data_IF_323024719062
#
_entry.id   IF_323024719062
#
_cell.length_a   1.000
_cell.length_b   1.000
_cell.length_c   1.000
_cell.angle_alpha   90.00
_cell.angle_beta   90.00
_cell.angle_gamma   90.00
#
_symmetry.space_group_name_H-M   'P 1'
#
loop_
_entity.id
_entity.type
_entity.pdbx_description
1 polymer ?
#
# COMPACT_ATOMS: atom_id res chain seq x y z
N UNK A 1 -9.34 -17.95 5.58
CA UNK A 1 -9.32 -16.53 5.33
C UNK A 1 -7.80 -16.23 4.55
N UNK A 2 -7.64 -15.70 3.62
CA UNK A 2 -6.61 -15.59 3.25
C UNK A 2 -6.32 -14.08 3.44
N UNK A 3 -5.64 -13.13 4.46
CA UNK A 3 -5.32 -12.30 4.71
C UNK A 3 -3.81 -11.23 4.18
N UNK A 4 -3.60 -10.82 2.95
CA UNK A 4 -2.71 -10.59 2.66
C UNK A 4 -2.06 -9.27 3.27
N UNK A 5 -1.16 -9.74 4.47
CA UNK A 5 -0.04 -9.13 5.17
C UNK A 5 0.45 -7.66 4.55
N UNK A 6 -0.70 -6.87 3.88
CA UNK A 6 -0.09 -5.35 3.70
C UNK A 6 0.01 -4.42 4.49
N UNK A 7 0.31 -3.98 5.33
CA UNK A 7 0.69 -2.95 5.87
C UNK A 7 -0.33 -1.42 4.89
N UNK A 8 -0.17 -1.70 3.93
CA UNK A 8 -0.98 -0.92 2.63
C UNK A 8 -2.35 -0.12 3.06
N UNK A 9 -2.24 -0.07 4.11
CA UNK A 9 -4.13 1.12 4.40
C UNK A 9 -3.52 2.54 4.40
N UNK A 10 -2.49 2.64 3.62
CA UNK A 10 -1.86 4.15 3.06
C UNK A 10 -1.38 4.29 1.77
N UNK A 11 -2.11 4.78 0.54
CA UNK A 11 -1.98 5.00 -0.90
C UNK A 11 -3.35 3.87 -1.55
N UNK A 12 -4.20 4.69 -1.97
CA UNK A 12 -5.07 4.25 -2.97
C UNK A 12 -5.21 3.06 -3.85
N UNK A 13 -3.68 2.60 -3.51
CA UNK A 13 -3.23 2.10 -5.45
C UNK A 13 -3.26 0.51 -5.42
N UNK A 14 -4.11 0.21 -4.75
CA UNK A 14 -4.52 -1.62 -4.50
C UNK A 14 -6.05 -2.07 -3.89
N UNK A 15 -7.22 -1.51 -5.19
CA UNK A 15 -8.25 -1.95 -5.60
C UNK A 15 -7.65 -3.30 -6.50
N UNK A 16 -7.51 -4.96 -6.27
CA UNK A 16 -7.45 -5.78 -7.34
C UNK A 16 -8.80 -6.12 -7.88
N UNK A 17 -9.22 -5.12 -8.72
CA UNK A 17 -9.98 -5.11 -9.70
C UNK A 17 -9.66 -4.54 -10.67
N UNK A 18 -9.86 -5.25 -12.03
CA UNK A 18 -9.43 -4.87 -13.68
C UNK A 18 -10.04 -3.45 -13.84
N UNK A 19 -8.76 -2.64 -13.91
CA UNK A 19 -8.76 -1.53 -14.70
C UNK A 19 -8.96 -1.90 -16.19
N UNK A 20 -9.92 -1.55 -16.97
CA UNK A 20 -9.86 -1.67 -17.81
C UNK A 20 -8.93 -1.22 -18.83
N UNK A 21 -7.92 -2.02 -19.58
CA UNK A 21 -6.60 -1.00 -20.05
C UNK A 21 -6.86 -0.52 -21.29
N UNK A 22 -6.61 0.62 -21.17
CA UNK A 22 -6.46 1.42 -22.30
C UNK A 22 -5.44 1.16 -23.12
N UNK A 23 -4.90 1.14 -24.10
CA UNK A 23 -4.52 0.51 -25.38
C UNK A 23 -2.93 1.35 -25.29
N UNK A 24 -2.62 1.81 -24.31
CA UNK A 24 -1.28 2.10 -23.60
C UNK A 24 -0.53 1.84 -22.18
N UNK A 25 -1.53 0.97 -21.27
CA UNK A 25 -0.85 -0.04 -20.38
C UNK A 25 -0.26 0.62 -18.99
N UNK A 26 -1.02 2.44 -18.70
CA UNK A 26 0.09 3.05 -17.98
C UNK A 26 -0.84 3.25 -16.58
N UNK A 27 -0.16 2.69 -15.64
CA UNK A 27 -0.46 3.59 -14.01
C UNK A 27 -0.54 4.99 -13.98
N UNK A 28 -1.36 5.87 -13.64
CA UNK A 28 -1.37 7.39 -13.68
C UNK A 28 0.26 7.89 -12.22
N UNK A 29 0.48 6.84 -11.71
CA UNK A 29 1.64 7.25 -10.48
C UNK A 29 3.10 6.69 -11.24
N UNK A 30 3.50 6.99 -11.88
CA UNK A 30 5.12 6.75 -12.65
C UNK A 30 5.82 7.69 -11.14
N UNK A 31 7.25 6.69 -11.10
CA UNK A 31 8.14 7.21 -10.36
C UNK A 31 8.87 7.34 -11.76
N UNK A 32 9.56 9.22 -11.11
CA UNK A 32 10.46 9.60 -11.99
C UNK A 32 11.76 9.81 -11.66
N UNK A 33 12.16 9.26 -10.41
CA UNK A 33 13.10 8.88 -9.63
C UNK A 33 14.39 8.19 -10.44
N UNK A 34 14.95 8.48 -11.82
CA UNK A 34 15.81 7.78 -12.74
C UNK A 34 16.90 8.63 -12.73
N UNK A 35 18.18 8.60 -11.75
CA UNK A 35 19.11 8.89 -12.08
C UNK A 35 20.10 7.64 -12.37
N UNK A 36 21.28 7.76 -12.73
CA UNK A 36 21.89 6.65 -13.57
C UNK A 36 22.80 5.43 -12.62
N UNK A 37 22.08 5.83 -11.35
CA UNK A 37 22.04 4.28 -10.16
C UNK A 37 20.82 4.07 -10.09
N UNK A 38 20.06 3.55 -11.01
CA UNK A 38 18.65 2.91 -11.07
C UNK A 38 18.09 2.06 -10.14
N UNK A 39 17.74 2.06 -9.06
CA UNK A 39 17.32 1.09 -8.26
C UNK A 39 16.65 -0.41 -8.67
N UNK A 40 16.61 -0.28 -9.78
CA UNK A 40 15.69 -1.61 -10.76
C UNK A 40 13.59 -0.92 -10.54
N UNK A 41 13.49 0.16 -9.62
CA UNK A 41 12.24 0.05 -8.60
C UNK A 41 10.88 -0.60 -9.88
N UNK A 42 10.11 -0.85 -9.56
CA UNK A 42 8.71 -1.60 -10.18
C UNK A 42 8.00 -0.50 -10.88
N UNK A 43 8.45 0.64 -10.91
CA UNK A 43 7.46 1.94 -11.37
C UNK A 43 6.29 2.33 -11.11
N UNK A 44 5.87 1.84 -9.58
CA UNK A 44 4.38 1.63 -9.27
C UNK A 44 4.27 2.59 -8.21
N UNK A 45 5.04 3.45 -7.77
CA UNK A 45 4.39 4.32 -6.57
C UNK A 45 4.91 3.99 -5.10
N UNK A 46 5.28 2.59 -5.02
CA UNK A 46 5.44 2.19 -3.62
C UNK A 46 6.42 2.88 -2.72
N UNK A 47 7.59 3.32 -3.14
CA UNK A 47 8.51 4.34 -2.63
C UNK A 47 8.00 5.15 -2.12
N UNK A 48 7.34 6.04 -2.55
CA UNK A 48 6.77 7.64 -2.70
C UNK A 48 5.71 6.88 -1.50
N UNK A 49 4.85 6.37 -2.14
CA UNK A 49 3.94 5.95 -0.96
C UNK A 49 4.32 5.79 0.98
N UNK A 50 5.75 4.98 1.01
CA UNK A 50 5.81 4.70 1.60
C UNK A 50 6.57 6.21 2.40
N UNK A 51 7.26 6.62 1.48
CA UNK A 51 7.76 8.02 2.21
C UNK A 51 6.91 9.15 3.05
N UNK A 52 5.72 9.23 2.39
CA UNK A 52 4.51 10.00 2.68
C UNK A 52 4.02 9.26 4.12
N UNK A 53 3.56 7.78 4.40
CA UNK A 53 3.76 7.39 5.09
C UNK A 53 4.77 7.32 6.72
N UNK A 54 6.08 7.82 6.17
CA UNK A 54 6.86 7.99 7.03
C UNK A 54 6.71 9.63 7.19
N UNK A 55 6.58 10.24 6.59
CA UNK A 55 6.32 11.60 6.80
C UNK A 55 4.99 12.14 7.06
N UNK A 56 4.02 11.75 7.62
CA UNK A 56 2.79 10.98 7.99
C UNK A 56 1.81 12.46 7.37
N UNK A 57 1.86 12.71 6.17
CA UNK A 57 1.50 13.42 5.10
C UNK A 57 0.73 12.72 4.12
N UNK A 58 0.68 11.09 4.11
CA UNK A 58 0.25 10.05 3.62
C UNK A 58 -1.56 10.13 4.08
N UNK A 59 -2.38 9.56 3.09
CA UNK A 59 -3.46 9.51 3.06
C UNK A 59 -4.25 8.22 3.04
N UNK A 60 -5.15 7.80 4.44
CA UNK A 60 -5.63 6.07 4.22
C UNK A 60 -6.71 6.24 3.08
N UNK A 61 -7.69 4.51 3.22
CA UNK A 61 -8.56 4.36 3.38
C UNK A 61 -9.37 5.00 4.50
N UNK A 62 -9.47 4.87 5.40
CA UNK A 62 -10.20 5.57 6.30
C UNK A 62 -10.94 7.01 5.99
N UNK A 63 -9.29 7.97 5.33
CA UNK A 63 -10.07 9.03 5.15
C UNK A 63 -10.89 9.61 4.39
N UNK A 64 -10.22 8.69 3.10
CA UNK A 64 -11.51 8.68 1.63
C UNK A 64 -12.52 7.99 2.01
N UNK A 65 -13.07 7.58 2.83
CA UNK A 65 -14.13 6.89 3.23
C UNK A 65 -14.90 7.77 4.39
N UNK A 66 -14.52 8.76 4.81
CA UNK A 66 -15.00 9.97 6.13
C UNK A 66 -15.94 11.11 5.58
N UNK A 67 -15.08 12.00 5.32
CA UNK A 67 -15.09 13.07 4.66
C UNK A 67 -14.25 13.04 3.89
N UNK A 68 -15.18 13.15 2.34
CA UNK A 68 -14.73 13.54 1.29
C UNK A 68 -14.03 14.93 0.81
N UNK A 69 -14.43 15.97 1.66
CA UNK A 69 -14.52 17.20 1.43
C UNK A 69 -13.21 17.92 2.30
N UNK A 70 -13.23 17.11 3.65
CA UNK A 70 -11.65 16.85 4.06
C UNK A 70 -10.67 16.58 3.50
N UNK A 71 -10.89 15.32 2.68
CA UNK A 71 -10.20 14.43 1.82
C UNK A 71 -9.47 15.01 0.94
N UNK A 72 -10.68 15.56 0.01
CA UNK A 72 -10.25 16.45 -0.97
C UNK A 72 -8.77 17.41 -1.14
N UNK A 73 -9.45 18.11 0.30
CA UNK A 73 -8.49 19.12 1.20
C UNK A 73 -7.33 18.73 0.94
N UNK A 74 -7.01 17.79 1.92
CA UNK A 74 -5.67 16.84 2.02
C UNK A 74 -4.96 16.23 0.44
N UNK A 75 -5.74 16.32 0.16
CA UNK A 75 -5.14 15.47 -0.97
C UNK A 75 -4.56 16.43 -2.20
N UNK A 76 -5.14 17.55 -2.09
CA UNK A 76 -4.54 19.40 -3.07
C UNK A 76 -3.25 19.26 -2.67
N UNK A 77 -3.46 19.36 -0.88
CA UNK A 77 -2.23 19.67 -0.46
C UNK A 77 -1.26 18.72 -0.56
N UNK A 78 -1.28 17.61 -0.82
CA UNK A 78 0.00 16.26 -1.04
C UNK A 78 0.13 16.43 -2.34
N UNK A 79 -0.69 16.60 -2.82
CA UNK A 79 -0.45 16.61 -4.68
C UNK A 79 0.18 18.26 -4.59
N UNK A 80 0.42 19.21 -4.55
CA UNK A 80 1.01 20.29 -4.46
C UNK A 80 2.49 20.19 -3.78
N UNK A 81 2.27 20.05 -3.06
CA UNK A 81 3.59 19.53 -2.19
C UNK A 81 4.72 18.26 -3.29
N UNK A 82 4.47 17.55 -4.04
CA UNK A 82 4.69 16.78 -4.94
C UNK A 82 5.00 17.48 -6.20
N UNK A 83 3.99 18.04 -7.06
CA UNK A 83 4.76 19.72 -7.96
C UNK A 83 5.63 20.02 -7.73
N UNK A 84 5.91 20.42 -6.33
CA UNK A 84 7.31 21.64 -5.97
C UNK A 84 8.36 21.07 -5.66
N UNK A 85 8.56 19.33 -5.67
CA UNK A 85 9.47 18.45 -4.92
C UNK A 85 9.58 17.79 -6.31
N UNK A 86 9.34 17.99 -7.54
CA UNK A 86 8.85 17.50 -8.98
C UNK A 86 8.11 18.71 -10.14
N UNK A 87 8.94 19.18 -10.44
CA UNK A 87 7.93 20.72 -11.34
C UNK A 87 7.64 19.38 -12.81
N UNK A 88 8.49 18.52 -12.87
CA UNK A 88 8.02 18.20 -13.92
C UNK A 88 6.98 17.22 -14.34
N UNK A 89 6.25 16.99 -12.88
CA UNK A 89 4.88 16.47 -12.27
C UNK A 89 3.76 17.08 -12.95
N UNK A 90 2.71 16.63 -13.94
CA UNK A 90 1.80 16.96 -14.25
C UNK A 90 0.30 16.18 -13.73
N UNK A 91 0.09 16.71 -12.47
CA UNK A 91 -1.19 16.14 -12.19
C UNK A 91 -2.79 16.94 -11.77
N UNK A 92 -3.61 16.25 -12.53
CA UNK A 92 -4.60 17.07 -13.05
C UNK A 92 -5.49 16.12 -11.82
N UNK A 93 -5.53 17.64 -10.06
CA UNK A 93 -6.02 16.86 -9.46
C UNK A 93 -7.73 16.73 -9.21
N UNK A 94 -7.81 17.33 -10.32
CA UNK A 94 -9.96 17.11 -10.20
C UNK A 94 -10.31 15.97 -10.95
N UNK A 95 -9.61 15.86 -11.67
CA UNK A 95 -10.16 14.26 -12.56
C UNK A 95 -9.28 13.21 -11.62
N UNK A 96 -8.27 12.79 -10.78
CA UNK A 96 -8.17 11.73 -9.95
C UNK A 96 -9.29 11.98 -8.84
N UNK A 97 -9.49 13.36 -8.31
CA UNK A 97 -10.49 12.85 -7.55
C UNK A 97 -11.84 12.40 -7.27
N UNK A 98 -12.14 12.73 -8.90
CA UNK A 98 -13.44 12.27 -9.36
C UNK A 98 -13.16 10.69 -9.61
N UNK A 99 -11.98 9.95 -10.08
CA UNK A 99 -12.26 8.60 -9.99
C UNK A 99 -12.09 8.28 -9.01
N UNK A 100 -11.23 8.83 -7.65
CA UNK A 100 -11.07 8.55 -6.13
C UNK A 100 -12.54 8.44 -5.92
N UNK A 101 -13.28 9.29 -6.13
CA UNK A 101 -14.62 9.06 -5.74
C UNK A 101 -15.31 7.78 -6.06
N UNK A 102 -15.10 7.55 -7.78
CA UNK A 102 -16.20 5.99 -7.85
C UNK A 102 -15.27 5.49 -7.51
N UNK A 103 -14.35 4.97 -6.91
CA UNK A 103 -13.72 4.08 -6.66
C UNK A 103 -14.03 3.74 -5.01
N UNK A 104 -14.32 4.88 -3.80
CA UNK A 104 -14.73 5.37 -2.59
C UNK A 104 -16.26 4.38 -2.52
N UNK A 105 -17.05 4.25 -3.43
CA UNK A 105 -18.14 4.02 -3.63
C UNK A 105 -18.21 2.16 -3.77
N UNK A 106 -17.06 1.56 -4.74
CA UNK A 106 -17.15 0.25 -5.06
C UNK A 106 -16.30 -0.26 -3.56
N UNK A 107 -15.52 0.37 -2.86
CA UNK A 107 -14.52 -0.10 -1.68
C UNK A 107 -15.18 0.01 -0.39
N UNK A 108 -16.44 0.86 -0.26
CA UNK A 108 -16.83 1.14 1.06
C UNK A 108 -17.30 -0.31 1.49
N UNK A 109 -18.19 -1.39 0.75
CA UNK A 109 -18.53 -2.32 1.48
C UNK A 109 -17.51 -3.93 1.65
N UNK A 110 -16.38 -3.17 1.48
CA UNK A 110 -15.53 -4.17 1.24
C UNK A 110 -14.36 -3.98 2.99
N UNK A 111 -14.60 -2.36 3.56
CA UNK A 111 -13.72 -1.63 4.36
C UNK A 111 -14.18 -1.97 5.55
N UNK A 112 -13.42 -2.49 6.49
CA UNK A 112 -13.86 -2.88 7.82
C UNK A 112 -12.49 -2.30 8.86
N UNK A 113 -12.97 -2.01 9.80
CA UNK A 113 -11.70 -2.20 10.95
C UNK A 113 -10.55 -3.50 11.35
N UNK A 114 -9.73 -3.08 10.10
CA UNK A 114 -8.96 -4.62 10.44
C UNK A 114 -7.96 -5.21 11.27
N UNK A 115 -7.99 -4.66 12.41
CA UNK A 115 -7.57 -5.04 13.78
C UNK A 115 -8.63 -5.74 14.67
N UNK A 116 -9.76 -4.90 14.61
CA UNK A 116 -10.86 -5.61 15.06
C UNK A 116 -11.27 -6.62 14.27
N UNK A 117 -11.30 -6.83 12.75
CA UNK A 117 -11.43 -8.29 12.33
C UNK A 117 -10.76 -9.10 12.25
N UNK A 118 -9.23 -8.95 12.73
CA UNK A 118 -8.25 -10.12 12.95
C UNK A 118 -8.21 -10.34 14.59
N UNK A 119 -8.84 -9.57 15.54
CA UNK A 119 -9.10 -10.02 16.51
C UNK A 119 -10.22 -11.10 16.95
N UNK A 120 -11.14 -10.56 16.20
CA UNK A 120 -12.17 -11.28 16.21
C UNK A 120 -12.20 -12.81 15.38
N UNK A 121 -11.57 -12.64 14.72
CA UNK A 121 -10.59 -14.08 13.54
C UNK A 121 -10.12 -15.04 14.51
N UNK A 122 -9.21 -14.44 15.69
CA UNK A 122 -8.24 -15.24 16.25
C UNK A 122 -8.92 -15.58 17.39
N UNK A 123 -9.67 -14.86 17.98
CA UNK A 123 -10.18 -15.06 19.59
C UNK A 123 -11.82 -15.89 19.44
N UNK A 124 -12.55 -16.04 17.82
CA UNK A 124 -13.72 -16.45 17.44
C UNK A 124 -13.56 -18.26 17.29
N UNK A 125 -14.60 -18.51 17.02
CA UNK A 125 -14.29 -20.32 16.74
C UNK A 125 -13.13 -20.14 15.31
N UNK A 126 -12.36 -21.62 15.48
CA UNK A 126 -11.76 -21.47 15.19
C UNK A 126 -11.52 -21.75 13.86
N UNK A 127 -10.75 -20.47 12.98
CA UNK A 127 -10.38 -20.21 11.62
C UNK A 127 -8.67 -20.70 11.38
N UNK A 128 -8.96 -21.16 9.97
CA UNK A 128 -7.47 -21.09 9.34
C UNK A 128 -7.10 -20.53 8.89
N UNK A 129 -6.13 -18.74 9.20
CA UNK A 129 -5.93 -17.85 9.04
C UNK A 129 -4.47 -18.06 7.93
N UNK A 130 -4.50 -17.32 6.30
CA UNK A 130 -3.59 -18.05 5.62
C UNK A 130 -3.01 -16.24 5.38
N UNK A 131 -1.54 -15.79 5.53
CA UNK A 131 -0.94 -15.03 5.37
C UNK A 131 -0.26 -15.32 4.52
N UNK A 132 -0.57 -14.03 2.96
CA UNK A 132 0.50 -14.02 1.74
C UNK A 132 1.34 -13.59 1.91
N UNK A 133 2.51 -13.76 2.64
CA UNK A 133 4.17 -12.74 2.44
C UNK A 133 3.75 -12.04 1.36
N UNK A 134 4.59 -10.62 0.67
CA UNK A 134 4.68 -9.78 -0.23
C UNK A 134 6.29 -9.92 -0.77
N UNK A 135 6.82 -10.33 -1.73
CA UNK A 135 8.16 -10.20 -2.26
C UNK A 135 8.93 -11.47 -1.66
N UNK A 136 10.23 -10.75 -1.46
CA UNK A 136 11.18 -11.71 -0.92
C UNK A 136 12.37 -11.35 0.41
N UNK A 137 13.05 -12.56 1.04
CA UNK A 137 13.47 -11.58 2.46
C UNK A 137 14.81 -10.81 1.78
N UNK A 138 15.53 -11.08 0.87
CA UNK A 138 16.41 -9.98 0.41
C UNK A 138 16.17 -8.87 -0.32
N UNK A 139 14.67 -8.40 -0.35
CA UNK A 139 14.70 -7.52 -0.47
C UNK A 139 13.21 -6.57 0.70
N UNK A 140 13.59 -6.94 1.64
CA UNK A 140 13.02 -6.48 3.31
C UNK A 140 14.15 -4.93 2.99
N UNK A 141 13.74 -4.12 3.61
CA UNK A 141 14.25 -2.89 3.48
C UNK A 141 15.27 -2.60 5.15
N UNK A 142 14.61 -3.59 5.70
CA UNK A 142 15.99 -3.32 6.87
C UNK A 142 17.26 -4.74 6.90
N UNK A 143 16.46 -5.87 6.39
CA UNK A 143 17.42 -7.30 6.35
C UNK A 143 17.72 -7.39 4.75
N UNK A 144 17.74 -6.58 3.66
CA UNK A 144 18.15 -7.05 2.47
C UNK A 144 19.11 -6.16 1.67
N UNK A 145 19.14 -6.75 0.95
CA UNK A 145 20.64 -6.12 -0.09
C UNK A 145 20.50 -4.27 -0.59
N UNK A 146 19.87 -3.51 0.84
CA UNK A 146 20.17 -2.42 1.05
C UNK A 146 21.15 -1.67 0.15
N UNK A 147 21.09 -1.05 -1.29
CA UNK A 147 19.78 -0.09 -1.47
C UNK A 147 18.82 -0.65 -2.49
N UNK A 148 19.15 -1.72 -3.08
CA UNK A 148 18.81 -2.33 -3.72
C UNK A 148 17.36 -4.02 -3.26
N UNK A 149 16.48 -2.59 -2.94
CA UNK A 149 15.18 -3.27 -1.84
C UNK A 149 14.03 -2.38 -2.23
N UNK A 150 13.14 -3.17 -1.27
CA UNK A 150 11.51 -2.89 -1.68
C UNK A 150 11.62 -1.70 -0.34
N UNK A 151 10.52 -0.97 0.13
CA UNK A 151 10.28 -0.13 1.05
C UNK A 151 9.25 -0.55 1.91
N UNK A 152 9.71 -2.05 2.33
CA UNK A 152 8.46 -2.61 2.78
C UNK A 152 9.26 -4.44 3.66
N UNK A 153 8.72 -4.09 4.80
CA UNK A 153 9.21 -5.16 5.70
C UNK A 153 8.75 -6.88 4.92
N UNK A 154 9.47 -7.70 4.18
CA UNK A 154 8.84 -9.00 3.72
C UNK A 154 9.14 -9.82 4.37
N UNK A 155 9.74 -9.66 5.89
CA UNK A 155 10.17 -10.42 6.88
C UNK A 155 8.85 -11.13 7.72
N UNK A 156 9.38 -12.27 8.69
CA UNK A 156 7.64 -12.70 9.33
C UNK A 156 7.19 -11.09 10.56
N UNK A 157 8.00 -10.43 10.77
CA UNK A 157 7.77 -9.16 11.53
C UNK A 157 7.18 -8.07 10.98
N UNK A 158 7.06 -7.95 9.63
CA UNK A 158 5.74 -7.41 9.13
C UNK A 158 4.41 -8.08 8.99
N UNK A 159 4.16 -9.35 9.29
CA UNK A 159 3.14 -9.98 10.03
C UNK A 159 2.15 -9.22 11.00
N UNK A 160 3.28 -9.43 11.90
CA UNK A 160 2.88 -8.42 13.72
C UNK A 160 2.03 -7.01 13.10
N UNK A 161 3.26 -6.59 12.41
CA UNK A 161 3.24 -4.55 11.94
C UNK A 161 2.15 -4.39 11.33
N UNK A 162 1.92 -5.55 9.91
CA UNK A 162 1.07 -5.12 9.38
C UNK A 162 -0.66 -5.53 9.19
N UNK A 163 -0.80 -6.61 10.25
CA UNK A 163 -2.06 -7.17 10.63
C UNK A 163 -2.44 -6.63 12.18
N UNK A 164 -1.76 -6.01 12.60
CA UNK A 164 -1.53 -5.39 14.32
C UNK A 164 -1.83 -6.81 15.24
N UNK A 165 -1.79 -8.32 14.45
CA UNK A 165 -1.48 -9.09 15.50
C UNK A 165 -0.25 -9.10 16.33
N UNK A 166 -0.38 -9.65 17.89
CA UNK A 166 0.63 -9.62 18.75
C UNK A 166 1.00 -11.35 18.51
N UNK A 167 2.80 -11.55 18.35
CA UNK A 167 3.28 -12.60 18.08
C UNK A 167 3.26 -13.90 18.10
N UNK A 168 2.86 -13.85 19.12
CA UNK A 168 2.17 -15.13 20.00
C UNK A 168 1.09 -15.72 19.52
N UNK A 169 0.49 -15.30 18.47
CA UNK A 169 -0.42 -15.63 17.51
C UNK A 169 0.24 -16.29 16.09
N UNK A 170 1.38 -16.03 15.49
CA UNK A 170 2.37 -16.76 14.48
C UNK A 170 2.50 -18.59 14.58
N UNK A 171 1.83 -18.73 13.89
CA UNK A 171 1.76 -19.84 14.06
C UNK A 171 2.98 -20.73 12.96
N UNK A 172 2.63 -21.56 11.89
CA UNK A 172 3.62 -22.16 11.10
C UNK A 172 4.22 -20.77 9.97
N UNK A 173 5.67 -20.80 9.74
CA UNK A 173 6.14 -20.37 8.92
C UNK A 173 6.90 -21.07 7.87
N UNK A 174 6.45 -20.73 6.22
CA UNK A 174 7.08 -21.29 5.78
C UNK A 174 7.43 -20.27 4.79
N UNK A 175 9.26 -21.16 4.53
CA UNK A 175 10.22 -20.30 3.47
C UNK A 175 10.00 -21.23 1.86
N UNK A 176 9.89 -20.18 0.94
CA UNK A 176 9.77 -20.70 -0.29
C UNK A 176 11.63 -19.98 -0.82
N UNK A 177 11.77 -21.13 -1.22
CA UNK A 177 13.07 -21.29 -2.01
C UNK A 177 12.79 -21.93 -3.73
N UNK A 178 13.75 -21.38 -4.20
CA UNK A 178 13.71 -21.72 -6.22
C UNK A 178 15.12 -22.45 -5.83
N UNK A 179 14.85 -23.77 -6.71
CA UNK A 179 15.69 -24.30 -7.38
C UNK A 179 16.82 -23.76 -8.36
#
# INVERSE_FOLDING_TARGET
AVVTSNSHYTSCCKPRTNCSWNESGKCPFRPWLVSSNSLGTTKKGIGPAYASKASRTGLRICDLLADFNEFSKKFKVLAQQYKTSYPTLNIDTEAELEQLKIYAEKIRPLVKDGVYFMYQALHGPSKKILVEGANAALLDIDFGTYPFVTSSNCTVGGVCTGLGIPPHYIGKVYGVVKA
#
